data_IF_995448069135
#
_entry.id   IF_995448069135
#
_cell.length_a   1.000
_cell.length_b   1.000
_cell.length_c   1.000
_cell.angle_alpha   90.00
_cell.angle_beta   90.00
_cell.angle_gamma   90.00
#
_symmetry.space_group_name_H-M   'P 1'
#
loop_
_entity.id
_entity.type
_entity.pdbx_description
1 polymer ?
#
# COMPACT_ATOMS: atom_id res chain seq x y z
N UNK A 1 23.28 -19.00 12.97
CA UNK A 1 23.27 -17.81 12.24
C UNK A 1 23.51 -16.36 12.60
N UNK A 2 23.98 -15.29 11.86
CA UNK A 2 24.17 -13.64 12.62
C UNK A 2 23.85 -13.12 11.62
N UNK A 3 23.80 -12.61 11.22
CA UNK A 3 23.41 -10.71 10.48
C UNK A 3 24.66 -10.20 10.72
N UNK A 4 25.26 -10.19 9.79
CA UNK A 4 26.60 -9.89 9.09
C UNK A 4 26.59 -8.83 7.97
N UNK A 5 25.53 -8.38 7.54
CA UNK A 5 25.23 -7.22 6.61
C UNK A 5 23.90 -6.61 5.96
N UNK A 6 23.88 -5.24 6.16
CA UNK A 6 22.28 -4.91 5.51
C UNK A 6 22.80 -3.85 4.40
N UNK A 7 22.46 -4.02 3.47
CA UNK A 7 22.28 -2.91 2.38
C UNK A 7 21.03 -2.76 1.88
N UNK A 8 21.33 -1.45 1.38
CA UNK A 8 19.61 -0.59 0.41
C UNK A 8 20.04 -0.50 -0.51
N UNK A 9 19.16 -1.19 -1.54
CA UNK A 9 19.26 -0.32 -3.36
C UNK A 9 17.98 0.59 -3.51
N UNK A 10 18.60 1.82 -3.82
CA UNK A 10 16.85 2.70 -4.16
C UNK A 10 17.30 2.37 -5.96
N UNK A 11 15.65 1.78 -6.26
CA UNK A 11 15.70 2.03 -7.97
C UNK A 11 14.67 3.18 -8.23
N UNK A 12 14.66 3.83 -9.14
CA UNK A 12 13.71 4.77 -9.84
C UNK A 12 12.46 3.91 -10.01
N UNK A 13 11.31 4.87 -10.43
CA UNK A 13 10.99 5.82 -9.99
C UNK A 13 11.18 5.81 -8.10
N UNK A 14 10.68 5.19 -7.71
CA UNK A 14 10.40 5.41 -6.14
C UNK A 14 10.45 4.03 -4.97
N UNK A 15 11.69 2.73 -5.66
CA UNK A 15 11.33 1.44 -5.24
C UNK A 15 12.70 1.80 -4.44
N UNK A 16 12.63 0.97 -3.47
CA UNK A 16 13.80 0.10 -2.39
C UNK A 16 13.71 -1.13 -1.78
N UNK A 17 14.86 -1.57 -2.22
CA UNK A 17 15.04 -2.95 -1.57
C UNK A 17 15.64 -2.96 -0.42
N UNK A 18 15.19 -4.22 -0.14
CA UNK A 18 16.79 -4.00 1.20
C UNK A 18 17.32 -5.68 1.38
N UNK A 19 18.46 -5.90 1.56
CA UNK A 19 19.25 -7.22 1.72
C UNK A 19 19.78 -7.24 3.01
N UNK A 20 19.70 -8.29 3.81
CA UNK A 20 20.22 -8.77 4.84
C UNK A 20 20.54 -10.18 4.83
N UNK A 21 22.34 -10.22 4.46
CA UNK A 21 23.22 -11.06 4.73
C UNK A 21 23.82 -12.10 5.71
N UNK A 22 23.82 -12.92 6.27
CA UNK A 22 23.89 -13.97 7.23
C UNK A 22 25.52 -14.25 7.00
N UNK A 23 26.15 -14.69 8.01
CA UNK A 23 27.78 -15.82 8.13
C UNK A 23 27.54 -17.28 7.61
N UNK A 24 26.32 -17.76 7.67
CA UNK A 24 26.17 -18.68 6.89
C UNK A 24 25.57 -18.62 5.30
N UNK A 25 25.68 -17.40 4.93
CA UNK A 25 25.50 -17.22 3.35
C UNK A 25 23.71 -17.50 2.99
N UNK A 26 22.72 -17.19 4.14
CA UNK A 26 22.15 -17.22 3.45
C UNK A 26 21.10 -15.60 3.46
N UNK A 27 20.35 -15.15 2.60
CA UNK A 27 19.74 -13.74 2.44
C UNK A 27 18.57 -13.87 2.64
N UNK A 28 18.15 -12.84 2.51
CA UNK A 28 16.72 -12.27 3.04
C UNK A 28 16.48 -10.94 2.36
N UNK A 29 15.86 -10.70 1.77
CA UNK A 29 14.92 -9.36 1.47
C UNK A 29 14.36 -9.04 1.46
N UNK A 30 13.51 -7.69 1.94
CA UNK A 30 12.39 -6.92 2.18
C UNK A 30 12.69 -5.54 1.28
N UNK A 31 11.29 -5.22 1.53
CA UNK A 31 11.22 -3.80 0.78
C UNK A 31 10.62 -2.61 2.23
N UNK A 32 11.79 -2.14 2.40
CA UNK A 32 11.52 -0.77 3.61
C UNK A 32 10.94 0.53 2.74
N UNK A 33 9.80 0.92 2.01
CA UNK A 33 9.70 2.10 1.48
C UNK A 33 8.74 3.14 1.63
N UNK A 34 8.85 4.27 1.32
CA UNK A 34 7.35 5.06 1.23
C UNK A 34 7.85 5.58 0.12
N UNK A 35 6.79 5.69 -1.02
CA UNK A 35 6.77 6.96 -1.89
C UNK A 35 7.12 8.30 -1.55
N UNK A 36 8.17 9.22 -2.22
CA UNK A 36 9.18 10.24 -1.67
C UNK A 36 9.62 10.74 -0.55
N UNK A 37 9.88 9.43 0.28
CA UNK A 37 10.85 9.05 1.49
C UNK A 37 11.65 8.59 1.63
N UNK A 38 11.62 7.45 0.68
CA UNK A 38 13.04 6.94 0.25
C UNK A 38 14.61 6.86 1.40
N UNK A 39 14.84 7.85 1.13
CA UNK A 39 15.96 7.83 1.64
C UNK A 39 15.88 8.34 2.90
N UNK A 40 15.01 8.68 3.73
CA UNK A 40 14.38 9.07 4.93
C UNK A 40 14.60 7.74 5.80
N UNK A 41 13.81 6.37 5.12
CA UNK A 41 13.85 5.16 5.71
C UNK A 41 15.43 4.73 5.46
N UNK A 42 15.60 5.11 4.25
CA UNK A 42 17.27 4.49 4.37
C UNK A 42 17.94 4.60 5.25
N UNK A 43 18.07 5.44 5.88
CA UNK A 43 18.75 6.32 7.34
C UNK A 43 17.63 5.75 8.27
N UNK A 44 16.51 5.30 8.35
CA UNK A 44 16.20 4.66 9.71
C UNK A 44 16.67 3.13 9.69
N UNK A 45 16.39 2.50 8.28
CA UNK A 45 17.23 1.39 8.20
C UNK A 45 18.26 0.92 8.52
N UNK A 46 19.34 2.23 8.28
CA UNK A 46 20.72 1.97 8.99
C UNK A 46 20.93 1.65 10.12
N UNK A 47 20.05 3.00 10.88
CA UNK A 47 20.35 3.34 12.49
C UNK A 47 20.28 1.70 13.09
N UNK A 48 18.79 1.51 12.40
CA UNK A 48 17.93 0.08 13.25
C UNK A 48 19.31 -1.10 13.00
N UNK A 49 19.90 -1.28 12.12
CA UNK A 49 21.38 -1.59 11.01
C UNK A 49 22.22 -2.02 12.33
N UNK A 50 22.72 -0.51 12.92
CA UNK A 50 23.74 -0.89 14.01
C UNK A 50 23.24 -1.81 14.86
N UNK A 51 22.22 -2.11 15.73
CA UNK A 51 21.75 -3.10 16.35
C UNK A 51 21.50 -4.36 15.76
N UNK A 52 21.17 -5.09 14.74
CA UNK A 52 20.70 -5.82 13.93
C UNK A 52 21.91 -6.61 13.67
N UNK A 53 23.18 -5.96 13.70
CA UNK A 53 24.26 -6.57 13.08
C UNK A 53 24.78 -7.65 14.37
N UNK A 54 25.28 -8.70 13.74
CA UNK A 54 25.79 -10.07 14.91
C UNK A 54 24.48 -10.84 15.77
N UNK A 55 23.33 -10.03 15.74
CA UNK A 55 21.97 -10.51 16.21
C UNK A 55 21.79 -11.95 15.04
N UNK A 56 20.88 -12.54 15.77
CA UNK A 56 20.18 -14.15 15.22
C UNK A 56 19.13 -13.56 14.54
N UNK A 57 19.23 -13.83 13.18
CA UNK A 57 17.61 -13.12 12.65
C UNK A 57 16.65 -14.46 12.30
N UNK A 58 16.59 -15.85 13.76
CA UNK A 58 15.83 -16.57 13.51
C UNK A 58 14.78 -15.98 14.74
N UNK A 59 15.04 -14.71 15.93
CA UNK A 59 14.52 -14.22 16.48
C UNK A 59 13.37 -13.21 15.93
N UNK A 60 12.63 -13.23 15.22
CA UNK A 60 12.14 -12.31 14.30
C UNK A 60 11.09 -11.56 15.15
N UNK A 61 10.40 -12.05 16.66
CA UNK A 61 9.16 -11.08 16.92
C UNK A 61 10.33 -10.27 18.05
N UNK A 62 11.38 -10.81 18.91
CA UNK A 62 12.46 -10.46 19.50
C UNK A 62 12.84 -8.96 18.79
N UNK A 63 13.74 -9.32 17.85
CA UNK A 63 13.93 -8.10 17.19
C UNK A 63 13.11 -6.93 16.32
N UNK A 64 12.23 -8.00 16.17
CA UNK A 64 10.91 -6.14 15.94
C UNK A 64 10.21 -5.79 17.45
N UNK A 65 10.39 -6.27 18.56
CA UNK A 65 9.83 -5.71 19.63
C UNK A 65 11.43 -4.77 20.08
N UNK A 66 12.19 -5.00 19.76
CA UNK A 66 13.41 -3.99 20.21
C UNK A 66 13.61 -2.95 18.99
N UNK A 67 13.55 -3.26 17.78
CA UNK A 67 13.58 -1.99 16.64
C UNK A 67 11.86 -1.23 16.89
N UNK A 68 11.09 -1.56 17.88
CA UNK A 68 9.99 -0.78 17.82
C UNK A 68 10.28 -0.31 19.29
N UNK A 69 10.76 -0.34 20.26
CA UNK A 69 10.49 -0.50 21.77
C UNK A 69 11.81 0.67 21.65
N UNK A 70 12.80 0.02 21.56
CA UNK A 70 14.41 0.61 22.23
C UNK A 70 14.28 2.12 22.01
N UNK A 71 13.77 2.66 21.15
CA UNK A 71 13.68 3.88 21.31
C UNK A 71 12.44 4.61 22.09
N UNK A 72 13.00 6.24 22.54
CA UNK A 72 11.38 6.67 23.50
C UNK A 72 10.34 7.07 22.51
N UNK A 73 10.67 7.84 21.35
CA UNK A 73 9.57 8.07 20.41
C UNK A 73 9.35 6.95 19.43
N UNK A 74 8.43 6.21 18.99
CA UNK A 74 7.70 4.88 18.55
C UNK A 74 6.58 5.34 16.97
N UNK A 75 6.90 4.31 16.24
CA UNK A 75 5.86 4.69 15.27
C UNK A 75 5.99 5.15 13.95
N UNK A 76 4.83 5.66 13.65
CA UNK A 76 4.69 6.79 12.38
C UNK A 76 5.62 5.92 11.20
N UNK A 77 5.35 6.44 10.06
CA UNK A 77 5.39 5.77 8.79
C UNK A 77 6.67 5.54 8.69
N UNK A 78 8.05 6.48 8.96
CA UNK A 78 9.54 6.42 8.32
C UNK A 78 9.54 4.83 9.03
N UNK A 79 9.83 5.13 10.61
CA UNK A 79 10.31 4.15 11.25
C UNK A 79 9.35 2.83 11.27
N UNK A 80 8.11 2.45 10.77
CA UNK A 80 7.35 1.60 10.90
C UNK A 80 7.83 0.78 9.44
N UNK A 81 7.74 1.75 8.50
CA UNK A 81 8.26 0.88 6.85
C UNK A 81 10.04 0.80 7.09
N UNK A 82 10.67 1.12 7.80
CA UNK A 82 12.08 0.13 8.27
C UNK A 82 11.87 -0.87 8.77
N UNK A 83 11.23 -1.12 9.79
CA UNK A 83 11.10 -2.13 10.50
C UNK A 83 10.24 -3.25 9.49
N UNK A 84 9.34 -2.77 8.68
CA UNK A 84 8.86 -3.78 7.94
C UNK A 84 9.42 -4.22 7.20
N UNK A 85 10.41 -3.34 6.43
CA UNK A 85 11.05 -4.02 5.51
C UNK A 85 12.36 -5.35 6.32
N UNK A 86 13.14 -4.61 7.16
CA UNK A 86 13.81 -5.73 7.85
C UNK A 86 12.88 -6.83 8.17
N UNK A 87 11.74 -6.77 8.73
CA UNK A 87 10.72 -8.21 9.19
C UNK A 87 10.34 -9.21 8.34
N UNK A 88 9.91 -8.41 6.87
CA UNK A 88 10.45 -9.03 5.49
C UNK A 88 11.49 -9.71 5.65
N UNK A 89 12.36 -9.33 4.99
CA UNK A 89 13.57 -9.90 4.81
C UNK A 89 14.16 -10.75 6.40
N UNK A 90 13.83 -10.61 7.43
CA UNK A 90 13.92 -11.86 8.76
C UNK A 90 13.13 -13.21 7.89
N UNK A 91 11.55 -13.27 7.84
CA UNK A 91 11.05 -13.78 7.32
C UNK A 91 11.38 -14.41 6.27
N UNK A 92 11.80 -14.13 5.10
CA UNK A 92 12.44 -14.77 3.81
C UNK A 92 14.26 -15.68 4.53
N UNK A 93 14.56 -14.60 5.00
CA UNK A 93 15.70 -15.58 5.45
C UNK A 93 15.21 -17.16 6.60
N UNK A 94 14.03 -16.84 7.42
CA UNK A 94 13.29 -18.31 8.31
C UNK A 94 13.11 -19.25 7.03
N UNK A 95 12.21 -18.40 5.94
CA UNK A 95 11.92 -19.47 5.18
C UNK A 95 12.74 -20.18 4.27
N UNK A 96 13.82 -19.25 4.00
CA UNK A 96 15.15 -20.39 3.25
C UNK A 96 15.39 -21.25 4.02
N UNK A 97 15.88 -20.90 5.09
CA UNK A 97 16.47 -21.88 6.30
C UNK A 97 15.86 -22.82 6.67
N UNK A 98 14.24 -23.02 6.54
CA UNK A 98 13.30 -23.75 6.73
C UNK A 98 13.45 -24.77 5.39
N UNK A 99 13.60 -23.95 4.18
CA UNK A 99 13.36 -24.63 2.83
C UNK A 99 11.68 -24.80 2.80
N UNK A 100 10.66 -23.53 3.52
CA UNK A 100 9.48 -23.77 3.25
C UNK A 100 9.39 -22.35 3.17
N UNK A 101 7.99 -21.54 2.15
CA UNK A 101 7.58 -20.83 1.77
C UNK A 101 7.05 -20.15 3.07
N UNK A 102 6.68 -18.44 3.19
CA UNK A 102 6.70 -17.58 4.08
C UNK A 102 4.79 -17.94 4.11
N UNK A 103 4.35 -18.46 3.67
CA UNK A 103 3.26 -18.29 3.46
C UNK A 103 2.53 -19.83 4.23
N UNK A 104 3.52 -20.86 4.08
CA UNK A 104 3.28 -21.77 5.22
C UNK A 104 3.82 -21.64 6.27
N UNK A 105 4.71 -20.93 6.78
CA UNK A 105 5.18 -20.86 8.18
C UNK A 105 4.16 -19.77 9.00
N UNK A 106 3.27 -19.14 8.28
CA UNK A 106 2.01 -18.19 8.80
C UNK A 106 0.49 -19.15 9.07
N UNK A 107 0.82 -20.41 8.52
CA UNK A 107 -0.67 -21.18 8.61
C UNK A 107 -1.55 -21.77 7.25
N UNK A 108 -0.39 -21.61 6.87
CA UNK A 108 -0.66 -22.84 4.72
C UNK A 108 -2.03 -21.37 3.94
N UNK A 109 -2.54 -22.03 3.15
CA UNK A 109 -3.07 -20.91 2.61
C UNK A 109 -4.63 -21.26 2.68
N UNK A 110 -5.33 -20.25 1.70
CA UNK A 110 -6.63 -20.48 2.08
C UNK A 110 -7.54 -20.23 0.65
N UNK A 111 -6.57 -20.67 -0.27
CA UNK A 111 -6.90 -20.23 -1.67
C UNK A 111 -5.63 -20.14 -2.49
N UNK A 112 -5.76 -20.91 -3.52
CA UNK A 112 -4.79 -21.05 -4.49
C UNK A 112 -4.85 -19.72 -5.41
N UNK A 113 -5.73 -18.86 -5.35
CA UNK A 113 -5.74 -17.53 -6.82
C UNK A 113 -6.18 -16.87 -5.82
N UNK A 114 -5.69 -15.59 -5.72
CA UNK A 114 -6.03 -13.74 -5.45
C UNK A 114 -5.96 -13.61 -6.51
N UNK A 115 -7.35 -12.85 -6.70
CA UNK A 115 -8.23 -11.62 -7.61
C UNK A 115 -7.31 -10.62 -7.45
N UNK A 116 -6.85 -9.93 -8.56
CA UNK A 116 -5.78 -8.86 -8.32
C UNK A 116 -6.86 -7.71 -9.42
N UNK A 117 -6.75 -6.73 -8.95
CA UNK A 117 -6.85 -5.39 -9.34
C UNK A 117 -5.95 -4.86 -10.47
N UNK A 118 -6.06 -3.48 -11.43
CA UNK A 118 -4.71 -3.20 -12.02
C UNK A 118 -4.97 -1.48 -11.53
N UNK A 119 -4.02 -0.66 -11.34
CA UNK A 119 -4.28 1.04 -11.31
C UNK A 119 -4.28 1.00 -12.83
N UNK A 120 -5.10 2.03 -12.95
CA UNK A 120 -5.77 3.33 -14.37
C UNK A 120 -5.26 4.42 -13.66
N UNK A 121 -4.54 5.05 -14.03
CA UNK A 121 -4.18 6.70 -14.10
C UNK A 121 -5.28 7.26 -15.46
N UNK A 122 -5.05 9.32 -15.12
CA UNK A 122 -5.92 9.98 -15.85
C UNK A 122 -6.85 10.46 -14.63
N UNK A 123 -6.70 11.55 -16.18
CA UNK A 123 -7.38 12.79 -15.14
C UNK A 123 -8.61 12.81 -15.92
N UNK A 124 -9.08 12.79 -16.67
CA UNK A 124 -9.84 12.50 -18.13
C UNK A 124 -10.80 10.99 -18.57
N UNK A 125 -12.14 11.43 -18.21
CA UNK A 125 -12.87 9.66 -18.28
C UNK A 125 -12.27 8.80 -19.47
N UNK A 126 -11.94 9.70 -20.68
CA UNK A 126 -11.76 9.22 -21.98
C UNK A 126 -10.17 8.38 -21.88
N UNK A 127 -9.51 8.81 -21.41
CA UNK A 127 -8.14 8.77 -20.83
C UNK A 127 -7.99 7.24 -20.00
N UNK A 128 -8.62 7.33 -18.64
CA UNK A 128 -9.04 6.12 -18.05
C UNK A 128 -9.94 4.99 -18.75
N UNK A 129 -10.79 5.29 -19.99
CA UNK A 129 -11.55 4.11 -20.69
C UNK A 129 -10.50 3.59 -21.47
N UNK A 130 -9.51 4.29 -22.01
CA UNK A 130 -8.82 3.48 -22.89
C UNK A 130 -7.80 3.15 -22.09
N UNK A 131 -6.70 3.29 -20.94
CA UNK A 131 -6.25 2.72 -19.85
C UNK A 131 -7.00 1.31 -19.69
N UNK A 132 -8.30 1.10 -19.37
CA UNK A 132 -8.94 -0.22 -18.85
C UNK A 132 -8.97 -1.00 -20.22
N UNK A 133 -9.42 -0.80 -21.36
CA UNK A 133 -9.14 -1.38 -22.59
C UNK A 133 -8.16 -2.16 -22.64
N UNK A 134 -7.33 -1.19 -22.80
CA UNK A 134 -6.11 -1.89 -22.89
C UNK A 134 -5.45 -2.87 -21.59
N UNK A 135 -5.74 -2.56 -20.19
CA UNK A 135 -5.92 -4.20 -19.01
C UNK A 135 -6.93 -4.86 -19.84
N UNK A 136 -7.78 -4.80 -19.84
CA UNK A 136 -8.51 -5.39 -20.25
C UNK A 136 -8.07 -6.93 -21.60
N UNK A 137 -7.42 -6.13 -22.41
CA UNK A 137 -6.94 -7.11 -23.18
C UNK A 137 -5.82 -8.03 -22.77
N UNK A 138 -5.14 -7.63 -21.74
CA UNK A 138 -4.48 -8.37 -21.40
C UNK A 138 -5.07 -9.43 -19.87
N UNK A 139 -6.52 -9.33 -20.08
CA UNK A 139 -7.24 -10.24 -18.71
C UNK A 139 -7.57 -9.64 -17.41
N UNK A 140 -7.13 -8.09 -16.83
CA UNK A 140 -8.10 -7.75 -15.97
C UNK A 140 -9.41 -7.21 -16.42
N UNK A 141 -9.94 -7.84 -15.40
CA UNK A 141 -11.86 -7.30 -15.16
C UNK A 141 -11.68 -6.56 -13.53
N UNK A 142 -11.21 -6.00 -13.20
CA UNK A 142 -11.11 -5.19 -11.61
C UNK A 142 -9.53 -4.39 -11.72
N UNK A 143 -10.93 -2.76 -11.42
CA UNK A 143 -9.37 -1.99 -11.39
C UNK A 143 -9.59 -0.75 -10.40
N UNK A 144 -8.01 0.15 -10.04
CA UNK A 144 -8.63 0.96 -9.30
C UNK A 144 -7.88 2.17 -10.30
N UNK A 145 -9.10 3.02 -9.35
CA UNK A 145 -9.09 4.29 -10.25
C UNK A 145 -9.27 5.61 -9.25
N UNK A 146 -8.85 6.93 -9.62
CA UNK A 146 -8.67 8.40 -9.04
C UNK A 146 -10.11 7.94 -8.91
N UNK A 147 -10.94 8.37 -7.39
CA UNK A 147 -12.15 8.74 -6.89
C UNK A 147 -11.94 10.34 -7.06
N UNK A 148 -11.52 11.18 -7.63
CA UNK A 148 -12.18 12.62 -7.76
C UNK A 148 -10.23 12.81 -8.01
N UNK A 149 -10.62 14.07 -8.56
CA UNK A 149 -9.37 15.28 -9.15
C UNK A 149 -8.71 15.42 -8.20
N UNK A 150 -7.65 16.63 -7.91
CA UNK A 150 -7.19 17.25 -6.85
C UNK A 150 -8.08 18.54 -6.46
N UNK A 151 -8.37 18.20 -4.62
CA UNK A 151 -9.56 19.02 -4.25
C UNK A 151 -8.88 19.94 -3.34
N UNK A 152 -9.27 21.07 -3.27
CA UNK A 152 -9.03 22.13 -2.12
C UNK A 152 -9.73 21.01 -0.89
N UNK A 153 -9.19 22.09 0.23
CA UNK A 153 -9.44 22.16 1.66
C UNK A 153 -10.77 22.54 1.56
N UNK A 154 -11.40 23.18 0.86
CA UNK A 154 -12.69 24.25 1.09
C UNK A 154 -13.17 23.83 -0.66
N UNK A 155 -14.19 22.93 -1.18
CA UNK A 155 -14.28 23.26 -2.49
C UNK A 155 -15.81 22.98 -2.35
N UNK A 156 -16.61 22.91 -3.75
CA UNK A 156 -18.49 23.15 -4.00
C UNK A 156 -18.99 22.04 -4.66
N UNK A 157 -19.95 22.08 -4.82
CA UNK A 157 -20.65 21.36 -5.93
C UNK A 157 -20.10 20.44 -7.29
N UNK A 158 -19.39 22.09 -7.93
CA UNK A 158 -18.66 21.17 -8.99
C UNK A 158 -17.34 20.13 -9.15
N UNK A 159 -17.03 20.28 -7.65
CA UNK A 159 -15.78 19.15 -7.27
C UNK A 159 -16.27 17.68 -7.71
N UNK A 160 -17.48 17.63 -6.79
CA UNK A 160 -18.70 16.42 -6.27
C UNK A 160 -19.12 16.25 -7.97
N UNK A 161 -19.49 17.09 -8.50
CA UNK A 161 -20.07 17.01 -10.43
C UNK A 161 -19.03 16.22 -11.12
N UNK A 162 -17.94 16.88 -11.12
CA UNK A 162 -16.92 16.36 -11.94
C UNK A 162 -16.29 14.58 -11.69
N UNK A 163 -15.92 14.24 -10.15
CA UNK A 163 -16.20 12.72 -10.18
C UNK A 163 -17.51 11.81 -10.29
N UNK A 164 -18.64 11.97 -10.14
CA UNK A 164 -19.53 11.56 -10.26
C UNK A 164 -19.69 11.57 -11.95
N UNK A 165 -19.62 12.50 -12.21
CA UNK A 165 -19.24 12.58 -14.40
C UNK A 165 -18.59 11.54 -14.97
N UNK A 166 -17.14 11.77 -14.11
CA UNK A 166 -16.06 10.87 -14.40
C UNK A 166 -16.71 9.02 -13.89
N UNK A 167 -16.64 8.69 -13.07
CA UNK A 167 -17.68 7.39 -12.80
C UNK A 167 -18.68 6.96 -13.73
N UNK A 168 -19.32 8.22 -13.78
CA UNK A 168 -20.93 7.84 -14.54
C UNK A 168 -20.05 7.19 -16.13
N UNK A 169 -19.62 8.53 -16.52
CA UNK A 169 -18.67 8.11 -17.82
C UNK A 169 -18.27 6.33 -18.28
N UNK A 170 -16.98 5.78 -17.11
CA UNK A 170 -17.18 4.42 -17.32
C UNK A 170 -17.88 3.89 -16.88
N UNK A 171 -18.85 3.99 -15.97
CA UNK A 171 -20.13 2.90 -15.76
C UNK A 171 -20.74 2.60 -17.06
N UNK A 172 -20.76 3.87 -17.55
CA UNK A 172 -21.64 3.93 -19.00
C UNK A 172 -21.06 2.99 -20.34
N UNK A 173 -19.51 3.08 -20.40
CA UNK A 173 -18.63 2.34 -21.10
C UNK A 173 -18.97 1.02 -20.88
N UNK A 174 -18.36 0.70 -19.89
CA UNK A 174 -18.14 -0.70 -19.50
C UNK A 174 -19.57 -1.56 -18.96
N UNK A 175 -20.38 -0.69 -18.12
CA UNK A 175 -21.86 -1.45 -17.60
C UNK A 175 -21.17 -2.15 -16.14
N UNK A 176 -21.17 -3.30 -16.72
CA UNK A 176 -21.12 -4.52 -15.23
C UNK A 176 -20.07 -5.35 -15.56
N UNK A 177 -19.77 -5.03 -16.60
CA UNK A 177 -18.30 -6.06 -17.05
C UNK A 177 -16.97 -5.78 -16.19
N UNK A 178 -17.01 -5.17 -15.64
CA UNK A 178 -15.81 -4.83 -14.43
C UNK A 178 -16.17 -4.04 -13.60
N UNK A 179 -15.40 -4.33 -12.34
CA UNK A 179 -15.15 -3.78 -11.35
C UNK A 179 -14.20 -2.52 -10.96
N UNK A 180 -14.61 -1.92 -10.02
CA UNK A 180 -13.74 -0.79 -9.77
C UNK A 180 -13.55 -0.06 -8.46
N UNK A 181 -12.54 0.25 -7.88
CA UNK A 181 -12.21 0.59 -6.74
C UNK A 181 -11.74 2.36 -6.97
N UNK A 182 -12.40 2.81 -5.93
CA UNK A 182 -12.14 4.58 -6.49
C UNK A 182 -11.18 4.76 -4.66
N UNK A 183 -10.07 5.20 -5.14
CA UNK A 183 -9.20 5.90 -4.81
C UNK A 183 -9.09 7.60 -4.69
N UNK A 184 -9.42 8.00 -3.31
CA UNK A 184 -9.76 9.92 -2.88
C UNK A 184 -8.03 10.05 -2.38
N UNK A 185 -7.41 9.11 -2.05
CA UNK A 185 -5.88 9.77 -2.18
C UNK A 185 -5.64 10.10 -0.07
N UNK A 186 -6.78 10.01 0.47
CA UNK A 186 -6.67 10.59 1.30
C UNK A 186 -6.20 12.43 1.52
N UNK A 187 -7.03 12.94 0.45
CA UNK A 187 -6.81 14.34 0.07
C UNK A 187 -8.42 15.04 0.31
N UNK A 188 -9.36 14.50 0.40
CA UNK A 188 -11.10 14.76 0.50
C UNK A 188 -11.01 15.11 2.27
N UNK A 189 -11.88 15.89 2.30
CA UNK A 189 -12.43 16.80 3.97
C UNK A 189 -13.43 15.65 4.47
N UNK A 190 -13.68 15.18 5.47
CA UNK A 190 -14.61 14.49 6.36
C UNK A 190 -15.74 14.75 5.77
N UNK A 191 -16.88 16.17 5.42
CA UNK A 191 -17.55 16.19 4.94
C UNK A 191 -17.81 16.60 3.57
N UNK A 192 -16.72 16.40 2.63
CA UNK A 192 -17.15 16.69 1.36
C UNK A 192 -16.82 15.10 0.82
N UNK A 193 -16.41 14.22 1.79
CA UNK A 193 -16.19 12.78 1.58
C UNK A 193 -17.67 12.14 1.58
N UNK A 194 -18.06 12.28 2.71
CA UNK A 194 -19.52 12.12 2.95
C UNK A 194 -20.48 12.44 1.68
N UNK A 195 -20.54 14.13 1.23
CA UNK A 195 -21.33 13.71 0.09
C UNK A 195 -20.77 12.87 -0.96
N UNK A 196 -19.58 12.81 -1.76
CA UNK A 196 -19.38 12.17 -2.20
C UNK A 196 -19.19 10.83 -2.53
N UNK A 197 -19.17 9.90 -0.95
CA UNK A 197 -19.67 8.64 -1.24
C UNK A 197 -20.95 8.44 -1.57
N UNK A 198 -22.12 9.40 -1.15
CA UNK A 198 -23.07 9.08 -1.24
C UNK A 198 -23.58 9.32 -3.02
N UNK A 199 -22.95 10.18 -3.25
CA UNK A 199 -23.43 10.42 -5.17
C UNK A 199 -22.54 9.18 -5.71
N UNK A 200 -21.51 8.76 -5.50
CA UNK A 200 -20.61 7.50 -6.09
C UNK A 200 -21.41 6.16 -6.33
N UNK A 201 -22.43 5.96 -4.94
CA UNK A 201 -23.16 5.01 -4.57
C UNK A 201 -23.78 3.81 -5.41
N UNK A 202 -24.42 4.73 -6.45
CA UNK A 202 -25.54 4.38 -7.45
C UNK A 202 -24.49 3.78 -8.68
N UNK A 203 -23.09 3.82 -8.53
CA UNK A 203 -22.47 3.27 -9.31
C UNK A 203 -21.62 1.97 -8.97
N UNK A 204 -21.94 1.75 -7.78
CA UNK A 204 -21.39 0.83 -7.24
C UNK A 204 -19.97 0.32 -7.46
N UNK A 205 -18.96 1.19 -6.72
CA UNK A 205 -17.46 0.94 -6.43
C UNK A 205 -17.27 -0.37 -5.28
N UNK A 206 -16.68 -1.17 -5.74
CA UNK A 206 -15.89 -2.39 -4.89
C UNK A 206 -15.75 -1.75 -4.01
N UNK A 207 -14.58 -0.66 -3.23
CA UNK A 207 -14.46 0.17 -1.92
C UNK A 207 -14.21 1.41 -2.69
N UNK A 208 -14.40 2.29 -1.76
CA UNK A 208 -13.69 4.08 -1.91
C UNK A 208 -12.39 3.53 -0.83
N UNK A 209 -10.80 3.97 -1.03
CA UNK A 209 -9.89 4.10 -0.59
C UNK A 209 -9.32 5.47 -0.28
N UNK A 210 -8.66 5.56 0.94
CA UNK A 210 -8.17 6.85 1.79
C UNK A 210 -9.52 8.05 1.60
N UNK A 211 -11.07 7.23 2.02
CA UNK A 211 -11.46 8.76 1.96
C UNK A 211 -11.56 10.21 2.37
N UNK A 212 -10.92 10.20 3.59
CA UNK A 212 -10.51 11.26 4.12
C UNK A 212 -9.11 11.31 4.44
N UNK A 213 -8.58 12.70 4.52
CA UNK A 213 -7.50 13.14 4.87
C UNK A 213 -7.04 12.13 6.34
N UNK A 214 -5.46 11.69 6.59
CA UNK A 214 -4.80 10.95 7.28
C UNK A 214 -5.26 11.46 9.01
N UNK A 215 -5.31 12.38 8.91
CA UNK A 215 -5.36 13.14 10.18
C UNK A 215 -6.86 12.98 10.51
N UNK A 216 -7.88 12.68 9.79
CA UNK A 216 -9.71 12.62 10.09
C UNK A 216 -9.77 10.98 10.09
N UNK A 217 -8.86 10.12 10.72
CA UNK A 217 -9.04 8.55 10.33
C UNK A 217 -10.29 7.84 10.90
N UNK A 218 -10.93 8.58 12.09
CA UNK A 218 -11.51 9.04 13.36
C UNK A 218 -13.07 8.68 12.27
N UNK A 219 -13.06 9.37 11.40
CA UNK A 219 -14.38 9.66 9.93
C UNK A 219 -14.69 8.22 9.77
N UNK A 220 -13.89 7.33 9.93
CA UNK A 220 -13.90 5.73 8.56
C UNK A 220 -15.31 4.90 9.09
N UNK A 221 -15.25 4.90 11.20
CA UNK A 221 -17.16 4.19 11.35
C UNK A 221 -18.20 5.00 10.69
N UNK A 222 -18.09 6.42 10.84
CA UNK A 222 -19.18 7.14 10.51
C UNK A 222 -19.72 7.21 9.29
N UNK A 223 -18.54 7.50 8.18
CA UNK A 223 -18.72 6.71 6.44
C UNK A 223 -19.14 5.19 6.04
N UNK A 224 -18.44 4.63 6.56
CA UNK A 224 -19.22 2.99 6.81
C UNK A 224 -20.43 3.03 6.84
N UNK A 225 -20.89 3.41 8.09
CA UNK A 225 -22.30 3.41 8.95
C UNK A 225 -23.12 4.04 7.54
N UNK A 226 -22.53 4.94 6.32
CA UNK A 226 -23.87 5.70 5.62
C UNK A 226 -24.00 4.66 4.01
N UNK A 227 -23.16 3.92 3.92
CA UNK A 227 -22.93 2.71 2.59
C UNK A 227 -23.66 1.66 2.63
#
# INVERSE_FOLDING_TARGET
MKITNITTYRLPPRWMFLKIETDEGVVGWGEPVIEGRARTVEAAVHELGDYLIGQDPSRINDLWQVMYRAGFYRGGPILMSAIAGIDQALWDIKGKVLNAPVWQLMGGLVRDKIKAYSWVGGDRPADVIDGIKTLREIGFDTFKLNGCEELGLIDNSRAVDAAVNTVAQIREAFGNQIEFGLDFHGRVSAPMAKVLIKELEPYRPLFIEEPVLAEQAEYYPKLAAQT
#
